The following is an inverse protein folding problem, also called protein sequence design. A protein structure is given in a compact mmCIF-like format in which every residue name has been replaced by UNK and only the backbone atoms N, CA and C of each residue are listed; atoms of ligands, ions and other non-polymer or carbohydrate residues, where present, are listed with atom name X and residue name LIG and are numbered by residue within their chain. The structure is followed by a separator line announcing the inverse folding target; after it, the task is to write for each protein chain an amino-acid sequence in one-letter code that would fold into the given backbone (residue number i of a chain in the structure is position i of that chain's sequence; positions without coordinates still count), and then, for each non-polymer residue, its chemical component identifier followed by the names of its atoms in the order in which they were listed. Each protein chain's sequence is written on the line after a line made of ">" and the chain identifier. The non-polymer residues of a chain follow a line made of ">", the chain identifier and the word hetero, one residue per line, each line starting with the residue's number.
data_IF_433993317307
#
_entry.id   IF_433993317307
#
_cell.length_a   1.000
_cell.length_b   1.000
_cell.length_c   1.000
_cell.angle_alpha   90.00
_cell.angle_beta   90.00
_cell.angle_gamma   90.00
#
_symmetry.space_group_name_H-M   'P 1'
#
loop_
_entity.id
_entity.type
_entity.pdbx_description
1 polymer ?
#
# COMPACT_ATOMS: atom_id res chain seq x y z
N UNK A 1 -2.27 -11.93 -11.07
CA UNK A 1 -1.12 -12.15 -9.78
C UNK A 1 0.56 -11.56 -10.32
N UNK A 2 0.89 -10.81 -9.23
CA UNK A 2 1.81 -10.32 -9.21
C UNK A 2 3.52 -11.59 -9.06
N UNK A 3 3.97 -11.99 -10.64
CA UNK A 3 5.00 -13.33 -10.51
C UNK A 3 5.71 -13.23 -9.00
N UNK A 4 6.35 -14.34 -8.54
CA UNK A 4 7.37 -15.21 -7.71
C UNK A 4 8.53 -14.26 -7.68
N UNK A 5 8.76 -14.06 -9.21
CA UNK A 5 10.24 -13.40 -9.72
C UNK A 5 10.16 -12.05 -9.13
N UNK A 6 9.44 -11.16 -9.33
CA UNK A 6 8.98 -9.81 -9.18
C UNK A 6 9.09 -9.41 -7.34
N UNK A 7 8.34 -10.14 -6.46
CA UNK A 7 8.03 -10.40 -5.11
C UNK A 7 9.26 -10.75 -4.67
N UNK A 8 10.08 -11.44 -5.11
CA UNK A 8 11.40 -12.06 -4.60
C UNK A 8 12.38 -10.56 -5.24
N UNK A 9 12.38 -10.40 -6.27
CA UNK A 9 13.09 -9.04 -6.59
C UNK A 9 12.95 -7.92 -5.26
N UNK A 10 12.02 -7.28 -5.37
CA UNK A 10 11.70 -6.33 -4.04
C UNK A 10 11.57 -6.25 -3.01
N UNK A 11 11.36 -8.39 -2.36
CA UNK A 11 12.08 -8.57 -1.08
C UNK A 11 12.97 -8.17 -1.01
N UNK A 12 14.28 -8.75 -2.05
CA UNK A 12 15.75 -8.63 -2.14
C UNK A 12 16.16 -6.95 -2.00
N UNK A 13 15.81 -6.32 -2.38
CA UNK A 13 15.61 -4.58 -2.44
C UNK A 13 15.74 -4.51 -1.32
N UNK A 14 14.69 -4.64 -0.60
CA UNK A 14 14.31 -3.95 0.96
C UNK A 14 14.91 -4.73 2.05
N UNK A 15 15.33 -6.06 2.03
CA UNK A 15 16.44 -7.04 2.48
C UNK A 15 17.70 -6.60 2.94
N UNK A 16 17.89 -6.00 1.66
CA UNK A 16 19.43 -5.09 2.05
C UNK A 16 19.35 -3.85 2.50
N UNK A 17 18.19 -3.65 2.62
CA UNK A 17 18.52 -1.91 3.35
C UNK A 17 17.93 -2.46 4.85
N UNK A 18 17.93 -3.48 5.69
CA UNK A 18 17.39 -4.11 6.65
C UNK A 18 15.76 -3.88 7.03
N UNK A 19 15.25 -3.51 5.92
CA UNK A 19 14.00 -3.55 5.89
C UNK A 19 12.74 -4.96 5.74
N UNK A 20 12.32 -5.43 6.78
CA UNK A 20 11.61 -6.59 6.76
C UNK A 20 10.30 -6.49 5.93
N UNK A 21 9.83 -7.18 4.93
CA UNK A 21 8.99 -7.42 4.20
C UNK A 21 8.15 -8.34 4.32
N UNK A 22 6.70 -7.84 4.10
CA UNK A 22 5.91 -8.71 4.25
C UNK A 22 4.87 -8.91 2.53
N UNK A 23 4.46 -9.45 2.32
CA UNK A 23 3.43 -9.62 1.51
C UNK A 23 2.04 -9.70 1.81
N UNK A 24 1.22 -8.96 1.72
CA UNK A 24 -0.40 -8.94 2.12
C UNK A 24 -1.20 -8.90 0.95
N UNK A 25 -2.31 -9.74 0.70
CA UNK A 25 -3.53 -9.22 -0.11
C UNK A 25 -4.71 -9.07 0.81
N UNK A 26 -4.85 -7.50 1.08
CA UNK A 26 -5.90 -6.77 2.29
C UNK A 26 -7.26 -7.38 1.78
N UNK A 27 -7.23 -8.15 0.40
CA UNK A 27 -9.15 -8.44 0.44
C UNK A 27 -9.21 -9.78 0.13
N UNK A 28 -8.46 -11.01 -0.13
CA UNK A 28 -8.55 -11.97 0.22
C UNK A 28 -7.81 -12.64 1.28
N UNK A 29 -7.03 -11.56 2.41
CA UNK A 29 -6.54 -11.82 3.67
C UNK A 29 -5.20 -12.49 4.03
N UNK A 30 -4.53 -12.97 2.84
CA UNK A 30 -3.61 -13.40 3.14
C UNK A 30 -2.11 -12.35 3.59
N UNK A 31 -1.77 -13.00 4.55
CA UNK A 31 -0.43 -12.43 5.21
C UNK A 31 -0.78 -11.71 6.32
N UNK A 32 -1.97 -11.06 6.53
CA UNK A 32 -2.57 -10.55 7.48
C UNK A 32 -2.39 -11.15 9.05
N UNK A 33 -2.34 -12.28 8.83
CA UNK A 33 -1.82 -12.79 10.11
C UNK A 33 -0.61 -13.27 10.87
N UNK A 34 0.40 -13.26 9.76
CA UNK A 34 1.83 -12.73 10.12
C UNK A 34 2.28 -11.78 10.11
N UNK A 35 1.61 -10.54 9.28
CA UNK A 35 1.91 -9.18 9.65
C UNK A 35 1.39 -8.97 11.36
N UNK A 36 0.18 -9.38 11.92
CA UNK A 36 -0.34 -9.25 13.46
C UNK A 36 0.67 -10.02 14.30
N UNK A 37 1.16 -10.88 14.05
CA UNK A 37 2.08 -11.39 15.24
C UNK A 37 3.35 -10.92 15.11
N UNK A 38 4.24 -10.46 13.88
CA UNK A 38 5.37 -9.52 14.04
C UNK A 38 4.79 -8.22 14.68
N UNK A 39 3.76 -7.68 14.45
CA UNK A 39 3.35 -6.18 15.14
C UNK A 39 3.50 -6.25 16.48
N UNK A 40 3.10 -7.51 17.04
CA UNK A 40 3.10 -7.52 18.51
C UNK A 40 4.01 -8.09 18.88
N UNK A 41 5.01 -9.14 18.16
CA UNK A 41 6.06 -9.06 18.78
C UNK A 41 7.31 -8.14 18.91
N UNK A 42 6.87 -6.66 18.04
CA UNK A 42 7.54 -5.98 18.01
C UNK A 42 6.97 -4.42 19.42
N UNK A 43 5.78 -4.59 19.77
CA UNK A 43 4.47 -3.73 20.35
C UNK A 43 5.68 -4.61 22.09
N UNK A 44 6.12 -5.79 22.23
CA UNK A 44 6.65 -6.54 22.78
C UNK A 44 7.94 -6.36 23.48
N UNK A 45 8.98 -5.79 22.12
CA UNK A 45 10.45 -5.48 22.47
C UNK A 45 10.66 -4.23 22.87
N UNK A 46 9.79 -3.24 22.20
CA UNK A 46 9.08 -1.82 22.56
C UNK A 46 9.14 -1.68 24.24
N UNK A 47 8.23 -2.70 24.76
CA UNK A 47 7.64 -2.61 26.36
C UNK A 47 8.88 -3.15 27.42
N UNK A 48 9.86 -4.53 27.01
CA UNK A 48 11.11 -4.89 27.10
C UNK A 48 11.89 -3.99 27.26
N UNK A 49 12.40 -3.00 26.46
CA UNK A 49 13.21 -1.85 26.16
C UNK A 49 12.82 -0.55 27.21
N UNK A 50 11.18 -0.43 27.60
CA UNK A 50 10.84 0.55 28.64
C UNK A 50 11.25 0.19 30.14
N UNK A 51 11.01 -1.17 30.42
CA UNK A 51 11.47 -1.74 31.43
C UNK A 51 12.47 -1.31 32.00
N UNK A 52 13.57 -2.03 30.92
CA UNK A 52 14.30 -1.57 31.80
C UNK A 52 15.03 -0.36 32.05
N UNK A 53 14.58 0.80 31.58
CA UNK A 53 14.53 2.08 31.57
C UNK A 53 13.46 2.75 33.34
N UNK A 54 13.24 1.27 33.91
CA UNK A 54 12.00 1.76 34.97
C UNK A 54 10.83 2.42 34.49
N UNK A 55 10.33 2.44 33.33
CA UNK A 55 8.92 2.65 32.91
C UNK A 55 8.05 1.85 32.83
N UNK A 56 6.55 1.98 32.92
CA UNK A 56 5.89 1.26 33.17
C UNK A 56 4.98 1.29 31.73
N UNK A 57 4.59 -0.64 31.55
CA UNK A 57 4.00 -0.66 30.24
C UNK A 57 3.15 0.02 30.02
N UNK A 58 2.98 0.59 28.37
CA UNK A 58 2.03 0.80 27.39
C UNK A 58 1.52 0.06 26.39
N UNK A 59 0.80 0.42 25.93
CA UNK A 59 0.29 -0.04 24.26
C UNK A 59 1.37 0.49 23.57
N UNK A 60 2.25 -0.45 22.69
CA UNK A 60 2.68 0.31 21.60
C UNK A 60 1.79 0.92 20.65
N UNK A 61 2.65 2.08 19.61
CA UNK A 61 1.86 2.97 19.00
C UNK A 61 2.95 2.81 17.81
N UNK A 62 1.77 2.33 16.77
CA UNK A 62 2.59 2.08 14.88
C UNK A 62 1.62 3.01 14.12
N UNK A 63 2.18 3.65 13.45
CA UNK A 63 1.40 4.16 12.03
C UNK A 63 1.70 3.48 10.98
N UNK A 64 0.21 3.35 9.87
CA UNK A 64 0.25 2.66 8.83
C UNK A 64 0.57 4.06 7.20
N UNK A 65 1.76 4.35 6.79
CA UNK A 65 1.83 5.44 5.87
C UNK A 65 2.32 4.80 4.55
N UNK A 66 1.69 5.36 3.53
CA UNK A 66 1.68 5.56 2.17
C UNK A 66 1.23 6.36 1.70
N UNK A 67 1.03 5.50 -0.09
CA UNK A 67 0.56 6.32 -1.12
C UNK A 67 -1.04 6.59 -0.68
N UNK A 68 -2.28 7.23 -1.08
CA UNK A 68 -3.36 7.24 -1.32
C UNK A 68 -3.84 5.85 -2.51
N UNK A 69 -5.10 5.33 -1.97
CA UNK A 69 -5.39 4.14 -2.45
C UNK A 69 -4.82 2.55 -2.32
N UNK A 70 -3.10 2.62 -2.03
CA UNK A 70 -2.82 1.45 -1.41
C UNK A 70 -2.60 0.42 -0.79
N UNK A 71 -4.46 0.79 -0.01
CA UNK A 71 -5.06 -0.24 0.66
C UNK A 71 -4.66 -0.53 2.51
N UNK A 72 -4.04 1.15 2.71
CA UNK A 72 -3.97 1.03 4.44
C UNK A 72 -4.87 0.98 5.46
N UNK A 73 -6.03 1.25 4.78
CA UNK A 73 -7.66 1.16 5.57
C UNK A 73 -8.03 -0.18 5.56
N UNK A 74 -8.17 -0.73 4.59
CA UNK A 74 -7.88 -2.29 4.10
C UNK A 74 -7.29 -3.24 4.82
N UNK A 75 -6.22 -3.19 4.76
CA UNK A 75 -5.55 -3.99 5.85
C UNK A 75 -5.58 -3.74 7.31
N UNK A 76 -6.04 -2.24 7.84
CA UNK A 76 -6.18 -2.27 9.12
C UNK A 76 -7.45 -3.28 9.24
N UNK A 77 -8.16 -2.70 8.91
CA UNK A 77 -9.78 -3.33 9.12
C UNK A 77 -9.70 -4.71 8.86
N UNK A 78 -8.85 -5.50 7.98
CA UNK A 78 -8.10 -6.98 7.85
C UNK A 78 -7.82 -7.07 9.31
N UNK A 79 -6.84 -6.55 9.57
CA UNK A 79 -5.83 -6.63 11.01
C UNK A 79 -6.64 -7.05 12.27
N UNK A 80 -7.74 -6.54 12.29
CA UNK A 80 -9.32 -5.90 13.74
C UNK A 80 -10.07 -7.25 13.39
N UNK A 81 -10.16 -7.81 12.12
CA UNK A 81 -11.24 -8.87 11.81
C UNK A 81 -12.62 -8.10 12.25
N UNK A 82 -12.92 -6.61 11.73
CA UNK A 82 -14.23 -5.69 11.98
C UNK A 82 -13.75 -4.40 10.98
N UNK A 83 -14.87 -3.92 10.25
CA UNK A 83 -14.60 -2.89 9.78
C UNK A 83 -14.81 -1.73 10.43
N UNK A 84 -13.76 -0.92 10.82
CA UNK A 84 -13.49 0.34 11.87
C UNK A 84 -13.73 1.77 11.01
N UNK A 85 -12.48 1.58 9.95
CA UNK A 85 -12.12 2.35 8.99
C UNK A 85 -13.13 2.52 7.73
N UNK A 86 -13.40 3.29 7.62
CA UNK A 86 -14.15 3.43 6.31
C UNK A 86 -13.37 3.97 5.06
N UNK A 87 -13.67 2.75 4.17
CA UNK A 87 -12.80 2.13 2.84
C UNK A 87 -13.17 3.59 1.35
N UNK A 88 -12.94 4.67 1.98
CA UNK A 88 -13.45 6.14 0.94
C UNK A 88 -11.95 6.14 -0.36
N UNK A 89 -12.40 5.56 -1.16
CA UNK A 89 -11.35 5.77 -2.65
C UNK A 89 -11.49 6.97 -3.33
N UNK A 90 -11.69 8.22 -2.84
CA UNK A 90 -11.52 9.34 -3.17
C UNK A 90 -10.28 9.70 -2.52
N UNK A 91 -9.16 10.30 -3.69
CA UNK A 91 -7.70 10.76 -3.31
C UNK A 91 -8.03 12.00 -2.16
N UNK A 92 -7.63 12.60 -1.42
CA UNK A 92 -7.46 13.50 -0.40
C UNK A 92 -8.73 13.31 0.86
N UNK A 93 -9.47 12.85 0.90
CA UNK A 93 -10.69 11.96 1.95
C UNK A 93 -9.98 11.21 3.26
N UNK A 94 -9.29 11.24 3.70
CA UNK A 94 -8.80 10.93 5.00
C UNK A 94 -8.79 11.85 5.81
N UNK A 95 -9.69 12.62 6.20
CA UNK A 95 -9.55 14.06 7.29
C UNK A 95 -9.04 13.85 8.18
N UNK A 96 -8.72 12.66 8.77
CA UNK A 96 -8.33 12.35 10.55
C UNK A 96 -7.88 11.41 10.67
N UNK A 97 -6.80 11.28 11.19
CA UNK A 97 -5.87 10.64 12.04
C UNK A 97 -6.07 9.52 12.91
N UNK A 98 -6.47 8.53 12.54
CA UNK A 98 -7.68 7.70 13.48
C UNK A 98 -6.98 6.66 14.47
N UNK A 99 -6.28 6.66 16.03
CA UNK A 99 -6.52 5.70 16.54
C UNK A 99 -7.29 4.27 16.94
N UNK A 100 -6.89 3.28 16.22
CA UNK A 100 -7.08 1.65 16.72
C UNK A 100 -6.44 0.51 17.17
N UNK A 101 -7.41 0.46 18.25
CA UNK A 101 -6.62 -0.30 19.61
C UNK A 101 -6.57 -2.08 18.90
N UNK A 102 -5.54 -2.75 18.36
CA UNK A 102 -5.52 -4.33 18.39
C UNK A 102 -4.72 -4.96 19.24
N UNK A 103 -5.94 -5.47 20.00
CA UNK A 103 -5.65 -6.26 21.46
C UNK A 103 -5.12 -5.26 22.52
N UNK A 104 -4.49 -6.16 23.58
CA UNK A 104 -4.11 -4.24 24.64
C UNK A 104 -2.69 -3.99 24.16
N UNK A 105 -1.73 -4.65 23.69
CA UNK A 105 -0.65 -4.18 23.74
C UNK A 105 -0.35 -3.20 22.35
N UNK A 106 -1.08 -2.89 21.13
CA UNK A 106 -0.92 -2.28 20.52
C UNK A 106 -2.31 -1.46 19.71
N UNK A 107 -1.54 -0.07 19.54
CA UNK A 107 -2.40 1.00 18.50
C UNK A 107 -1.82 1.21 17.46
N UNK A 108 -2.72 1.22 16.67
CA UNK A 108 -2.37 1.53 14.80
C UNK A 108 -2.50 2.88 14.69
N UNK A 109 -2.24 3.53 14.15
CA UNK A 109 -2.72 4.63 13.54
C UNK A 109 -3.46 4.56 11.77
N UNK A 110 -4.30 4.84 12.05
CA UNK A 110 -4.92 5.10 10.22
C UNK A 110 -3.78 6.88 9.94
N UNK A 111 -3.01 6.54 8.78
CA UNK A 111 -3.18 7.57 8.26
C UNK A 111 -3.08 8.10 7.05
N UNK A 112 -3.69 9.43 6.35
CA UNK A 112 -4.11 9.81 4.89
C UNK A 112 -3.22 8.91 3.80
N UNK A 113 -3.24 9.11 3.03
CA UNK A 113 -2.81 8.69 1.67
C UNK A 113 -1.77 10.04 1.72
N UNK A 114 0.16 9.93 1.94
CA UNK A 114 0.83 10.75 1.47
C UNK A 114 1.55 10.54 0.07
N UNK A 115 1.33 11.75 -0.39
CA UNK A 115 2.09 12.39 -1.64
C UNK A 115 2.96 13.23 -1.54
N UNK A 116 3.85 13.65 -1.92
CA UNK A 116 4.61 14.33 -2.37
C UNK A 116 4.26 15.57 -2.67
N UNK A 117 4.52 16.83 -2.45
CA UNK A 117 4.36 18.08 -3.05
C UNK A 117 4.29 18.38 -4.65
N UNK A 118 5.65 17.74 -4.60
CA UNK A 118 5.92 17.96 -6.15
C UNK A 118 6.48 16.34 -6.75
N UNK A 119 6.00 15.84 -7.60
CA UNK A 119 6.41 14.69 -8.44
C UNK A 119 7.30 15.32 -9.42
N UNK A 120 9.09 15.35 -9.37
CA UNK A 120 9.61 15.52 -10.55
C UNK A 120 9.87 14.77 -11.53
N UNK A 121 9.58 13.29 -11.02
CA UNK A 121 10.03 12.32 -11.97
C UNK A 121 8.37 12.47 -12.76
N UNK A 122 7.90 12.36 -14.29
CA UNK A 122 7.07 12.50 -15.26
C UNK A 122 6.97 10.71 -15.39
N UNK A 123 8.00 9.52 -15.54
CA UNK A 123 7.74 8.36 -15.50
C UNK A 123 7.21 7.82 -13.95
N UNK A 124 7.85 8.04 -13.04
CA UNK A 124 6.92 8.30 -11.70
C UNK A 124 5.67 8.24 -11.69
N UNK A 125 5.15 9.57 -11.99
CA UNK A 125 4.22 10.04 -11.87
C UNK A 125 3.04 9.79 -12.48
N UNK A 126 3.62 9.50 -13.96
CA UNK A 126 2.73 8.04 -14.99
C UNK A 126 2.22 6.85 -14.48
N UNK A 127 3.64 6.38 -13.43
CA UNK A 127 2.41 4.82 -13.16
C UNK A 127 1.69 5.18 -11.89
N UNK A 128 2.25 6.27 -10.83
CA UNK A 128 0.82 6.66 -10.23
C UNK A 128 -0.25 6.58 -10.39
N UNK A 129 -0.04 7.80 -11.40
CA UNK A 129 -1.75 7.91 -11.93
C UNK A 129 -2.39 6.35 -12.61
N UNK A 130 -1.31 5.82 -13.12
CA UNK A 130 -1.98 3.93 -13.70
C UNK A 130 -2.41 3.26 -12.90
N UNK A 131 -2.09 3.43 -11.34
CA UNK A 131 -2.36 2.52 -10.10
C UNK A 131 -3.21 3.52 -9.40
N UNK A 132 -3.70 4.38 -9.66
CA UNK A 132 -4.58 5.13 -9.05
C UNK A 132 -4.50 5.62 -7.67
N UNK A 133 -3.24 6.01 -7.75
CA UNK A 133 -2.54 6.10 -6.67
C UNK A 133 -2.23 7.86 -6.21
N UNK A 134 -2.77 8.51 -7.71
CA UNK A 134 -2.91 10.22 -8.06
C UNK A 134 -4.03 10.16 -8.46
N UNK A 135 -4.69 11.64 -7.88
CA UNK A 135 -6.16 11.98 -8.32
C UNK A 135 -6.34 11.99 -9.22
N UNK A 136 -7.71 11.68 -10.15
CA UNK A 136 -7.82 11.58 -12.09
C UNK A 136 -7.83 13.45 -12.23
N UNK A 137 -7.90 14.26 -11.49
CA UNK A 137 -8.01 15.92 -11.49
C UNK A 137 -6.34 15.90 -11.51
N UNK A 138 -5.25 15.61 -11.97
CA UNK A 138 -3.72 15.61 -11.41
C UNK A 138 -3.06 15.54 -13.02
N UNK A 139 -3.76 14.65 -14.03
CA UNK A 139 -3.67 14.27 -15.23
C UNK A 139 -4.32 14.25 -16.10
N UNK A 140 -4.32 14.07 -17.56
CA UNK A 140 -4.73 14.01 -18.93
C UNK A 140 -5.01 12.30 -18.77
N UNK A 141 -6.19 12.19 -18.41
CA UNK A 141 -6.61 10.63 -18.47
C UNK A 141 -6.46 9.71 -19.76
N UNK A 142 -6.90 10.49 -20.86
CA UNK A 142 -6.21 9.80 -22.50
C UNK A 142 -4.81 9.63 -22.63
N UNK A 143 -3.83 10.55 -22.09
CA UNK A 143 -2.57 10.49 -22.03
C UNK A 143 -1.88 9.53 -21.66
N UNK A 144 -2.69 9.23 -20.07
CA UNK A 144 -1.86 8.53 -19.38
C UNK A 144 -2.41 6.83 -19.92
N UNK A 145 -3.61 6.78 -20.43
CA UNK A 145 -4.34 5.61 -20.91
C UNK A 145 -3.37 5.08 -22.44
N UNK A 146 -2.99 6.27 -23.25
CA UNK A 146 -2.00 5.96 -23.95
C UNK A 146 -0.79 5.41 -23.46
N UNK A 147 -0.22 5.61 -22.94
CA UNK A 147 0.90 5.56 -22.04
C UNK A 147 0.97 4.48 -21.69
N UNK A 148 -0.02 4.17 -20.86
CA UNK A 148 -0.17 2.48 -20.59
C UNK A 148 -0.25 1.55 -21.36
N UNK A 149 -1.00 1.89 -22.73
CA UNK A 149 -0.98 0.89 -23.73
C UNK A 149 0.14 0.75 -23.94
N UNK A 150 1.16 1.76 -24.50
CA UNK A 150 2.73 1.53 -25.24
C UNK A 150 3.15 1.08 -24.48
N UNK A 151 3.29 1.26 -22.72
CA UNK A 151 3.99 0.17 -21.97
C UNK A 151 3.52 -1.40 -22.18
N UNK A 152 2.35 -1.45 -22.22
CA UNK A 152 1.78 -3.42 -22.64
C UNK A 152 2.58 -3.69 -23.70
N UNK A 153 2.51 -2.60 -25.03
CA UNK A 153 2.65 -3.59 -25.99
C UNK A 153 4.22 -3.80 -26.05
N UNK A 154 4.90 -3.44 -25.29
CA UNK A 154 6.84 -3.16 -24.99
C UNK A 154 6.86 -4.60 -23.90
N UNK A 155 5.52 -5.68 -23.59
CA UNK A 155 5.65 -6.70 -22.25
C UNK A 155 5.66 -8.30 -23.35
N UNK A 156 6.32 -8.77 -23.53
CA UNK A 156 6.64 -10.12 -24.56
C UNK A 156 5.28 -10.88 -24.14
N UNK A 157 4.78 -10.77 -23.01
CA UNK A 157 3.55 -11.66 -22.40
C UNK A 157 2.39 -11.50 -22.78
N UNK A 158 2.41 -10.09 -23.58
CA UNK A 158 0.41 -9.71 -23.85
C UNK A 158 0.56 -10.34 -25.69
N UNK A 159 0.22 -11.05 -25.93
CA UNK A 159 -0.57 -11.36 -27.43
C UNK A 159 -0.93 -10.74 -28.09
N UNK A 160 -0.64 -10.36 -29.24
CA UNK A 160 -1.06 -9.32 -30.27
C UNK A 160 -3.13 -8.92 -30.43
N UNK A 161 -3.75 -10.61 -29.95
CA UNK A 161 -5.13 -10.39 -29.70
C UNK A 161 -5.47 -9.55 -28.50
N UNK A 162 -4.57 -9.65 -27.63
CA UNK A 162 -4.97 -8.44 -26.32
C UNK A 162 -5.07 -7.00 -26.58
N UNK A 163 -3.94 -6.55 -27.35
CA UNK A 163 -3.29 -5.51 -27.85
C UNK A 163 -4.53 -5.08 -29.10
N UNK A 164 -4.68 -5.79 -30.24
CA UNK A 164 -6.43 -5.30 -30.90
C UNK A 164 -7.61 -5.34 -29.79
N UNK A 165 -7.75 -5.77 -28.74
CA UNK A 165 -9.08 -5.41 -28.68
C UNK A 165 -8.76 -3.66 -27.27
N UNK A 166 -7.61 -3.63 -27.39
CA UNK A 166 -7.60 -2.17 -26.69
C UNK A 166 -7.58 -1.21 -27.50
N UNK A 167 -7.45 -1.52 -28.77
CA UNK A 167 -6.68 -0.59 -29.79
C UNK A 167 -8.56 -0.45 -30.02
N UNK A 168 -9.76 -1.17 -30.21
CA UNK A 168 -10.58 -1.14 -30.46
C UNK A 168 -11.51 -0.11 -29.42
N UNK A 169 -11.27 -0.34 -28.18
CA UNK A 169 -12.05 0.54 -27.24
C UNK A 169 -11.24 1.77 -27.29
N UNK A 170 -10.35 2.26 -27.88
CA UNK A 170 -9.57 3.77 -28.06
C UNK A 170 -9.96 4.55 -29.37
N UNK A 171 -10.46 4.00 -30.16
CA UNK A 171 -11.10 4.47 -31.41
C UNK A 171 -12.80 4.65 -31.37
N UNK A 172 -13.43 4.10 -30.30
CA UNK A 172 -15.10 4.63 -30.04
C UNK A 172 -14.92 6.00 -28.94
#
# INVERSE_FOLDING_TARGET
>A
MISTADRNAWATFFARQGVKVIFSNGQLGMGSVKLGRIAKSLATDVNTKRRTKGLLPRAARAGIVGYPNVGKSSLINRLLNRRIVEKQTLPGVTRELKWVRFGKDLELLDSPGILPMRLTDQAVAIKLAICDDIGERSYDVTDVGTILVQMLARLPAIGDSHLKLIARCASE
#
